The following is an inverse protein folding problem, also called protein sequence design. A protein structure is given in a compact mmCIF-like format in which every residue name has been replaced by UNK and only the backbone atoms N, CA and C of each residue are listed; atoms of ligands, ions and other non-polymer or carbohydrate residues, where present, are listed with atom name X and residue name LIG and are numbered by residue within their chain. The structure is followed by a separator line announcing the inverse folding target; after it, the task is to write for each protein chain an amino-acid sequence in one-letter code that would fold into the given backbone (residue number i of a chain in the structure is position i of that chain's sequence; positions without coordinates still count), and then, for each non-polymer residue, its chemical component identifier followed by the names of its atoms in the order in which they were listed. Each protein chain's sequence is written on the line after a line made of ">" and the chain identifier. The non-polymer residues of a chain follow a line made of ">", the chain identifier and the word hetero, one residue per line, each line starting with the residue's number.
data_IF_406514116322
#
_entry.id   IF_406514116322
#
_cell.length_a   1.000
_cell.length_b   1.000
_cell.length_c   1.000
_cell.angle_alpha   90.00
_cell.angle_beta   90.00
_cell.angle_gamma   90.00
#
_symmetry.space_group_name_H-M   'P 1'
#
loop_
_entity.id
_entity.type
_entity.pdbx_description
1 polymer ?
#
# COMPACT_ATOMS: atom_id res chain seq x y z
N UNK A 1 -5.41 -3.46 8.69
CA UNK A 1 -6.31 -2.86 7.79
C UNK A 1 -5.24 -1.72 7.31
N UNK A 2 -4.88 -1.81 5.80
CA UNK A 2 -4.73 -0.59 5.47
C UNK A 2 -5.77 0.40 4.44
N UNK A 3 -5.81 1.95 4.64
CA UNK A 3 -6.46 2.88 4.21
C UNK A 3 -5.79 3.82 3.38
N UNK A 4 -5.25 3.27 2.32
CA UNK A 4 -4.45 4.27 1.87
C UNK A 4 -5.57 5.35 0.93
N UNK A 5 -6.39 4.58 0.17
CA UNK A 5 -7.29 4.92 -0.21
C UNK A 5 -8.33 5.73 0.42
N UNK A 6 -8.68 5.46 1.69
CA UNK A 6 -9.57 6.43 2.27
C UNK A 6 -8.83 7.57 2.86
N UNK A 7 -7.41 7.97 3.20
CA UNK A 7 -6.62 8.68 3.55
C UNK A 7 -6.54 9.79 1.95
N UNK A 8 -6.64 9.36 0.81
CA UNK A 8 -6.37 9.85 0.04
C UNK A 8 -7.63 10.36 -0.30
N UNK A 9 -8.44 10.11 -0.31
CA UNK A 9 -10.35 10.61 -0.35
C UNK A 9 -10.12 12.08 0.73
N UNK A 10 -9.58 11.92 1.84
CA UNK A 10 -9.85 12.86 2.60
C UNK A 10 -8.91 13.83 2.38
N UNK A 11 -7.79 13.97 1.59
CA UNK A 11 -7.04 14.60 1.21
C UNK A 11 -7.70 15.39 0.16
N UNK A 12 -8.19 14.72 -0.90
CA UNK A 12 -9.15 15.49 -2.35
C UNK A 12 -10.46 16.15 -1.20
N UNK A 13 -11.24 15.78 -0.19
CA UNK A 13 -11.71 16.24 0.28
C UNK A 13 -11.87 17.55 1.35
N UNK A 14 -10.29 17.13 1.65
CA UNK A 14 -9.73 19.09 2.75
C UNK A 14 -8.81 19.78 1.28
N UNK A 15 -9.38 19.39 -0.03
CA UNK A 15 -8.28 20.47 -1.25
C UNK A 15 -6.69 20.40 -1.44
N UNK A 16 -6.26 19.36 -0.23
CA UNK A 16 -4.56 19.38 0.17
C UNK A 16 -4.62 18.44 -1.65
N UNK A 17 -5.29 17.81 -2.02
CA UNK A 17 -4.83 17.41 -3.48
C UNK A 17 -5.74 17.77 -4.63
N UNK A 18 -5.82 17.03 -5.85
CA UNK A 18 -6.39 17.71 -6.62
C UNK A 18 -6.81 16.24 -7.77
N UNK A 19 -7.60 16.26 -7.86
CA UNK A 19 -8.53 15.07 -8.62
C UNK A 19 -7.44 14.43 -9.82
N UNK A 20 -6.35 13.58 -9.67
CA UNK A 20 -5.83 13.17 -11.13
C UNK A 20 -5.86 11.34 -11.13
N UNK A 21 -6.72 11.01 -12.29
CA UNK A 21 -6.74 9.65 -12.38
C UNK A 21 -5.11 8.79 -12.46
N UNK A 22 -4.06 9.38 -12.84
CA UNK A 22 -2.99 8.49 -12.88
C UNK A 22 -2.24 8.50 -10.95
N UNK A 23 -2.82 9.50 -10.09
CA UNK A 23 -2.28 9.07 -8.99
C UNK A 23 -3.38 8.39 -8.21
N UNK A 24 -4.95 8.00 -8.82
CA UNK A 24 -5.88 7.68 -8.21
C UNK A 24 -5.16 5.97 -8.18
N UNK A 25 -5.29 5.90 -9.69
CA UNK A 25 -4.72 4.06 -10.01
C UNK A 25 -3.23 3.73 -9.11
N UNK A 26 -2.48 4.73 -8.82
CA UNK A 26 -1.67 4.71 -8.26
C UNK A 26 -1.22 4.36 -6.80
N UNK A 27 -2.69 5.24 -5.97
CA UNK A 27 -3.13 4.92 -4.84
C UNK A 27 -3.58 3.50 -4.31
N UNK A 28 -4.72 3.00 -5.65
CA UNK A 28 -5.58 1.78 -5.82
C UNK A 28 -4.26 0.78 -5.56
N UNK A 29 -2.91 1.16 -6.33
CA UNK A 29 -1.72 -0.24 -6.09
C UNK A 29 -1.24 -0.43 -5.15
N UNK A 30 -0.48 1.11 -4.18
CA UNK A 30 0.09 0.91 -3.09
C UNK A 30 -0.89 0.61 -1.56
N UNK A 31 -2.37 1.09 -1.98
CA UNK A 31 -3.31 -0.26 -0.58
C UNK A 31 -3.48 -1.29 -1.05
N UNK A 32 -3.58 -1.76 -2.41
CA UNK A 32 -3.83 -3.47 -2.34
C UNK A 32 -2.36 -4.00 -1.50
N UNK A 33 -0.99 -3.31 -1.78
CA UNK A 33 0.90 -3.63 -1.17
C UNK A 33 0.56 -3.29 0.43
N UNK A 34 0.12 -2.52 0.82
CA UNK A 34 -0.22 -2.33 1.84
C UNK A 34 -1.30 -3.58 3.02
N UNK A 35 -2.37 -3.80 2.23
CA UNK A 35 -3.13 -5.18 2.59
C UNK A 35 -2.34 -6.41 2.79
N UNK A 36 -1.67 -6.53 1.37
CA UNK A 36 -0.30 -7.48 1.44
C UNK A 36 0.43 -7.42 2.35
N UNK A 37 0.84 -6.59 2.58
CA UNK A 37 2.48 -6.35 3.52
C UNK A 37 1.71 -6.85 5.27
N UNK A 38 0.26 -5.98 5.77
CA UNK A 38 -0.41 -6.39 6.75
C UNK A 38 -0.43 -7.63 6.83
N UNK A 39 -1.10 -8.35 6.02
CA UNK A 39 -1.42 -9.71 5.97
C UNK A 39 -0.48 -10.85 6.09
N UNK A 40 1.21 -10.31 5.52
CA UNK A 40 2.02 -11.31 5.96
C UNK A 40 2.79 -11.08 7.21
N UNK A 41 2.61 -10.07 7.49
CA UNK A 41 3.40 -9.38 9.34
C UNK A 41 2.19 -10.37 10.30
N UNK A 42 1.00 -10.43 10.17
CA UNK A 42 0.04 -12.02 11.01
C UNK A 42 0.61 -12.85 10.76
N UNK A 43 0.86 -13.34 9.84
CA UNK A 43 1.63 -15.17 9.82
C UNK A 43 2.94 -15.22 10.03
N UNK A 44 3.15 -14.10 10.70
CA UNK A 44 5.04 -14.04 11.49
C UNK A 44 5.16 -14.14 12.62
N UNK A 45 4.36 -15.31 13.29
CA UNK A 45 4.41 -15.11 14.83
C UNK A 45 5.99 -16.49 15.34
N UNK A 46 6.18 -16.22 16.99
CA UNK A 46 7.11 -16.77 17.03
C UNK A 46 7.43 -17.92 17.07
N UNK A 47 5.95 -18.42 16.43
CA UNK A 47 6.44 -20.46 16.43
C UNK A 47 6.81 -20.93 14.64
N UNK A 48 6.31 -19.57 13.63
CA UNK A 48 7.11 -19.89 12.20
C UNK A 48 8.16 -19.56 12.27
N UNK A 49 9.20 -18.79 13.43
CA UNK A 49 10.75 -18.36 13.10
C UNK A 49 10.98 -19.29 14.22
N UNK A 50 10.40 -20.51 14.84
CA UNK A 50 11.03 -21.80 15.62
C UNK A 50 10.95 -23.22 13.88
N UNK A 51 9.87 -23.13 13.10
CA UNK A 51 9.80 -24.20 12.49
C UNK A 51 10.71 -23.92 10.71
N UNK A 52 11.40 -22.91 11.08
CA UNK A 52 11.99 -22.42 9.83
C UNK A 52 11.57 -22.34 8.40
N UNK A 53 10.24 -21.85 8.49
CA UNK A 53 9.64 -21.59 7.14
C UNK A 53 9.42 -20.12 6.79
N UNK A 54 10.56 -19.62 5.73
CA UNK A 54 10.94 -18.13 5.25
C UNK A 54 9.34 -17.68 4.67
N UNK A 55 8.34 -17.11 4.90
CA UNK A 55 7.52 -16.62 4.49
C UNK A 55 7.64 -16.22 2.82
N UNK A 56 6.86 -16.23 1.83
CA UNK A 56 7.08 -15.96 0.41
C UNK A 56 6.77 -14.51 0.82
N UNK A 57 8.00 -13.57 -0.02
CA UNK A 57 7.69 -11.88 -0.16
C UNK A 57 6.89 -11.73 -0.81
N UNK A 58 6.19 -10.36 -0.30
CA UNK A 58 5.22 -9.18 -1.16
C UNK A 58 5.84 -8.84 -2.06
N UNK A 59 5.67 -9.19 -3.59
CA UNK A 59 5.93 -8.52 -5.05
C UNK A 59 5.97 -6.92 -4.25
N UNK A 60 6.85 -6.11 -4.34
CA UNK A 60 6.85 -4.32 -4.22
C UNK A 60 6.36 -3.70 -6.13
N UNK A 61 6.57 -2.96 -5.62
CA UNK A 61 5.85 -1.60 -6.60
C UNK A 61 6.94 -1.15 -7.57
N UNK A 62 6.78 -1.15 -8.41
CA UNK A 62 7.94 -0.07 -9.39
C UNK A 62 7.30 0.82 -10.06
N UNK A 63 7.44 2.25 -9.91
CA UNK A 63 6.29 3.51 -10.03
C UNK A 63 7.53 4.02 -10.80
N UNK A 64 6.98 4.97 -11.87
CA UNK A 64 7.92 5.65 -12.83
C UNK A 64 7.01 6.69 -13.91
N UNK A 65 7.46 7.69 -13.63
CA UNK A 65 6.46 8.72 -14.09
C UNK A 65 6.63 10.20 -13.68
N UNK A 66 6.01 10.96 -14.05
CA UNK A 66 5.98 12.81 -13.45
C UNK A 66 6.00 12.97 -12.21
N UNK A 67 6.78 13.92 -11.22
CA UNK A 67 6.43 13.99 -9.91
C UNK A 67 5.36 14.18 -8.95
N UNK A 68 4.14 14.65 -9.83
CA UNK A 68 3.15 15.27 -9.95
C UNK A 68 3.24 16.68 -9.06
N UNK A 69 2.13 17.41 -9.29
CA UNK A 69 2.33 18.56 -8.61
C UNK A 69 1.22 18.89 -7.91
N UNK A 70 0.70 18.23 -6.75
CA UNK A 70 -0.64 17.63 -6.10
C UNK A 70 -1.41 18.47 -6.95
#
# INVERSE_FOLDING_TARGET
>A
MSWVVARYEEMLASGELRPDPDQRTTIEQLDRLAVALVKQTEKGGLLSRIMGKTPVPVRGLYMWGGVGRG
#
